data_IF_677642888647
#
_entry.id   IF_677642888647
#
_cell.length_a   1.000
_cell.length_b   1.000
_cell.length_c   1.000
_cell.angle_alpha   90.00
_cell.angle_beta   90.00
_cell.angle_gamma   90.00
#
_symmetry.space_group_name_H-M   'P 1'
#
loop_
_entity.id
_entity.type
_entity.pdbx_description
1 polymer ?
#
# COMPACT_ATOMS: atom_id res chain seq x y z
N UNK A 1 -0.29 -17.88 20.71
CA UNK A 1 -0.80 -17.05 21.56
C UNK A 1 0.40 -15.63 21.22
N UNK A 2 1.74 -16.09 21.55
CA UNK A 2 2.12 -14.93 21.17
C UNK A 2 3.16 -15.22 19.47
N UNK A 3 3.27 -16.23 18.83
CA UNK A 3 3.12 -17.03 17.69
C UNK A 3 2.11 -15.83 16.66
N UNK A 4 1.26 -16.26 17.07
CA UNK A 4 -0.28 -15.62 16.00
C UNK A 4 0.10 -14.51 15.97
N UNK A 5 0.77 -13.57 16.72
CA UNK A 5 0.37 -11.55 16.44
C UNK A 5 2.01 -11.18 15.69
N UNK A 6 3.11 -12.75 15.95
CA UNK A 6 4.67 -11.95 15.07
C UNK A 6 4.01 -12.65 13.47
N UNK A 7 3.11 -13.64 13.24
CA UNK A 7 2.87 -14.14 12.26
C UNK A 7 1.99 -13.06 11.48
N UNK A 8 0.80 -12.06 12.59
CA UNK A 8 0.50 -11.57 11.47
C UNK A 8 1.12 -10.24 11.27
N UNK A 9 1.82 -9.29 11.61
CA UNK A 9 2.64 -8.80 11.81
C UNK A 9 3.45 -8.63 10.69
N UNK A 10 4.03 -9.89 10.64
CA UNK A 10 5.01 -10.57 8.86
C UNK A 10 3.96 -10.04 8.11
N UNK A 11 2.63 -10.54 7.93
CA UNK A 11 2.14 -10.31 6.51
C UNK A 11 1.54 -9.22 6.61
N UNK A 12 1.34 -8.23 7.78
CA UNK A 12 1.42 -6.48 7.39
C UNK A 12 2.40 -5.99 6.81
N UNK A 13 3.70 -6.72 6.99
CA UNK A 13 5.00 -5.77 6.21
C UNK A 13 5.01 -6.52 5.11
N UNK A 14 4.66 -7.68 4.75
CA UNK A 14 4.62 -8.50 3.45
C UNK A 14 3.32 -7.78 2.38
N UNK A 15 2.57 -7.07 3.11
CA UNK A 15 1.26 -6.64 2.07
C UNK A 15 1.51 -5.15 1.63
N UNK A 16 2.47 -4.54 2.71
CA UNK A 16 2.99 -3.32 2.80
C UNK A 16 3.90 -3.37 1.71
N UNK A 17 4.89 -3.94 1.43
CA UNK A 17 5.86 -3.88 0.63
C UNK A 17 4.94 -4.30 -0.72
N UNK A 18 4.54 -5.42 -0.98
CA UNK A 18 3.54 -5.44 -2.51
C UNK A 18 2.86 -4.40 -2.47
N UNK A 19 1.78 -3.44 -1.55
CA UNK A 19 1.18 -2.36 -1.96
C UNK A 19 2.43 -1.43 -2.62
N UNK A 20 3.15 -1.47 -2.08
CA UNK A 20 4.45 -0.06 -2.77
C UNK A 20 4.27 -0.63 -3.72
N UNK A 21 5.20 -1.63 -4.16
CA UNK A 21 5.62 -2.29 -5.50
C UNK A 21 4.50 -1.90 -6.76
N UNK A 22 3.24 -2.17 -6.06
CA UNK A 22 2.13 -2.17 -6.93
C UNK A 22 2.01 -0.50 -7.42
N UNK A 23 1.64 0.48 -6.34
CA UNK A 23 2.11 1.58 -6.29
C UNK A 23 3.50 2.72 -7.39
N UNK A 24 4.51 1.69 -7.40
CA UNK A 24 5.64 1.90 -8.19
C UNK A 24 4.94 1.98 -9.38
N UNK A 25 4.99 0.55 -9.71
CA UNK A 25 4.56 0.22 -11.22
C UNK A 25 3.86 0.75 -12.21
N UNK A 26 2.44 1.26 -10.99
CA UNK A 26 1.35 2.14 -11.43
C UNK A 26 1.42 4.02 -11.59
N UNK A 27 2.67 4.27 -10.87
CA UNK A 27 3.03 5.42 -11.36
C UNK A 27 3.76 5.25 -12.52
N UNK A 28 4.50 4.23 -12.99
CA UNK A 28 5.63 4.15 -14.06
C UNK A 28 4.81 3.98 -15.18
N UNK A 29 3.20 3.28 -15.38
CA UNK A 29 2.16 3.00 -16.06
C UNK A 29 1.84 4.43 -16.39
N UNK A 30 1.46 5.39 -15.66
CA UNK A 30 0.19 6.82 -15.84
C UNK A 30 1.54 7.66 -16.06
N UNK A 31 3.11 7.39 -15.81
CA UNK A 31 4.00 8.90 -16.32
C UNK A 31 4.00 7.61 -18.02
N UNK A 32 4.36 7.14 -18.34
CA UNK A 32 4.62 6.56 -19.56
C UNK A 32 3.11 5.81 -20.49
N UNK A 33 2.33 5.96 -20.28
CA UNK A 33 1.10 6.16 -20.96
C UNK A 33 0.30 6.77 -20.78
N UNK A 34 0.05 7.90 -22.45
CA UNK A 34 -0.92 8.88 -22.50
C UNK A 34 -2.74 8.54 -22.04
N UNK A 35 -2.91 7.21 -21.16
CA UNK A 35 -4.16 6.62 -21.53
C UNK A 35 -5.08 7.18 -19.35
N UNK A 36 -5.95 8.03 -19.47
CA UNK A 36 -6.80 9.01 -19.15
C UNK A 36 -7.33 7.80 -18.01
N UNK A 37 -8.02 7.56 -18.87
CA UNK A 37 -9.31 6.27 -18.12
C UNK A 37 -8.56 5.38 -17.54
N UNK A 38 -7.46 4.50 -17.99
CA UNK A 38 -6.75 3.72 -17.36
C UNK A 38 -6.24 3.91 -15.89
N UNK A 39 -5.34 5.25 -16.02
CA UNK A 39 -4.82 5.93 -15.00
C UNK A 39 -5.74 6.03 -13.75
N UNK A 40 -6.64 6.33 -14.07
CA UNK A 40 -8.11 6.75 -12.74
C UNK A 40 -8.40 5.14 -12.28
N UNK A 41 -8.31 4.40 -13.46
CA UNK A 41 -9.12 2.86 -12.73
C UNK A 41 -8.00 2.41 -11.89
N UNK A 42 -6.47 2.26 -12.36
CA UNK A 42 -5.58 1.79 -11.31
C UNK A 42 -5.58 2.37 -10.14
N UNK A 43 -5.38 4.11 -10.42
CA UNK A 43 -5.60 4.59 -8.63
C UNK A 43 -6.54 4.55 -7.81
N UNK A 44 -7.92 3.95 -8.37
CA UNK A 44 -9.24 3.77 -7.41
C UNK A 44 -8.86 2.73 -7.12
N UNK A 45 -8.20 1.58 -8.03
CA UNK A 45 -8.30 -0.16 -7.74
C UNK A 45 -7.51 0.31 -6.82
N UNK A 46 -6.29 1.00 -6.86
CA UNK A 46 -5.36 0.86 -5.27
C UNK A 46 -5.77 1.38 -4.13
N UNK A 47 -6.59 2.73 -4.45
CA UNK A 47 -6.94 3.06 -2.80
C UNK A 47 -8.19 1.68 -2.47
N UNK A 48 -8.94 1.41 -3.23
CA UNK A 48 -9.61 0.27 -2.94
C UNK A 48 -9.28 -0.74 -1.97
N UNK A 49 -8.34 -1.52 -2.98
CA UNK A 49 -7.64 -2.33 -2.13
C UNK A 49 -7.14 -1.93 -1.07
N UNK A 50 -6.44 -0.83 -0.74
CA UNK A 50 -5.36 -0.54 0.52
C UNK A 50 -6.66 -0.39 1.68
N UNK A 51 -8.02 0.20 1.06
CA UNK A 51 -8.77 0.17 2.35
C UNK A 51 -9.25 -0.63 2.72
N UNK A 52 -9.72 -1.95 1.50
CA UNK A 52 -10.16 -3.38 2.25
C UNK A 52 -9.51 -3.81 2.92
N UNK A 53 -7.91 -3.93 2.90
CA UNK A 53 -6.70 -4.30 3.07
C UNK A 53 -6.92 -3.56 4.77
N UNK A 54 -6.82 -3.05 5.23
CA UNK A 54 -7.23 -1.79 6.34
C UNK A 54 -8.18 -2.02 7.16
N UNK A 55 -9.68 -2.66 6.39
CA UNK A 55 -10.76 -3.58 6.90
C UNK A 55 -10.37 -4.48 7.83
N UNK A 56 -9.55 -5.43 7.33
CA UNK A 56 -9.34 -6.77 7.14
C UNK A 56 -7.99 -6.80 8.81
N UNK A 57 -7.30 -6.35 8.31
CA UNK A 57 -6.51 -5.89 9.49
C UNK A 57 -7.37 -5.59 10.75
N UNK A 58 -8.06 -4.49 10.83
CA UNK A 58 -8.84 -4.26 11.92
C UNK A 58 -9.83 -5.42 12.57
N UNK A 59 -9.93 -6.12 10.88
CA UNK A 59 -10.88 -7.89 11.85
C UNK A 59 -9.83 -8.64 12.28
N UNK A 60 -8.77 -8.26 12.00
CA UNK A 60 -7.52 -9.28 12.41
C UNK A 60 -7.01 -8.84 13.86
N UNK A 61 -7.96 -7.77 14.89
CA UNK A 61 -7.26 -7.43 15.88
C UNK A 61 -6.49 -6.56 15.81
N UNK A 62 -5.58 -5.73 14.65
CA UNK A 62 -4.96 -4.73 14.59
C UNK A 62 -5.27 -3.23 15.03
N UNK A 63 -4.74 -2.70 16.12
CA UNK A 63 -4.90 -1.49 16.47
C UNK A 63 -4.78 -0.89 15.33
N UNK A 64 -5.48 0.24 15.71
CA UNK A 64 -6.14 1.27 14.80
C UNK A 64 -5.16 2.25 14.79
N UNK A 65 -4.16 2.82 15.70
CA UNK A 65 -3.00 3.25 15.64
C UNK A 65 -2.02 2.19 14.67
N UNK A 66 -1.43 1.33 14.62
CA UNK A 66 -0.82 0.16 13.99
C UNK A 66 -1.11 0.51 13.00
N UNK A 67 -2.13 0.56 12.46
CA UNK A 67 -2.93 0.32 11.09
C UNK A 67 -2.49 1.77 10.57
N UNK A 68 -2.39 3.40 10.98
CA UNK A 68 -2.70 4.57 10.89
C UNK A 68 -0.89 4.38 10.49
N UNK A 69 0.16 4.13 11.57
CA UNK A 69 1.40 4.49 11.36
C UNK A 69 2.07 4.09 10.50
N UNK A 70 1.38 2.36 9.92
CA UNK A 70 1.66 1.62 8.82
C UNK A 70 1.23 2.36 7.11
N UNK A 71 0.15 3.04 7.46
CA UNK A 71 -0.30 4.19 6.65
C UNK A 71 0.45 5.43 6.13
N UNK A 72 1.10 5.56 7.15
CA UNK A 72 2.05 6.45 7.22
C UNK A 72 3.33 6.74 6.10
N UNK A 73 3.77 4.98 7.11
CA UNK A 73 5.08 4.91 6.07
C UNK A 73 4.78 4.28 4.66
N UNK A 74 3.60 3.59 4.64
CA UNK A 74 3.47 3.32 3.37
C UNK A 74 3.89 4.75 2.49
N UNK A 75 3.18 5.84 2.40
CA UNK A 75 2.74 7.07 1.75
C UNK A 75 4.42 7.51 1.79
N UNK A 76 5.21 7.59 2.91
CA UNK A 76 6.61 8.05 2.92
C UNK A 76 7.40 7.40 2.07
N UNK A 77 7.61 6.19 1.77
CA UNK A 77 8.02 5.10 1.01
C UNK A 77 7.85 5.25 -0.55
N UNK A 78 6.78 5.30 -0.84
CA UNK A 78 5.49 5.74 -1.92
C UNK A 78 6.79 7.27 -2.39
N UNK A 79 6.21 8.10 -1.97
CA UNK A 79 6.44 9.63 -1.92
C UNK A 79 8.00 9.38 -2.18
N UNK A 80 9.19 9.00 -1.52
CA UNK A 80 10.50 8.75 -1.39
C UNK A 80 11.13 8.23 -2.52
N UNK A 81 10.37 6.65 -2.85
CA UNK A 81 10.83 5.93 -3.74
C UNK A 81 10.49 6.96 -5.11
N UNK A 82 9.57 7.16 -5.69
CA UNK A 82 9.38 7.79 -6.26
C UNK A 82 9.73 8.69 -6.81
N UNK A 83 10.34 10.18 -5.80
CA UNK A 83 11.52 11.17 -6.41
C UNK A 83 12.73 10.20 -6.30
N UNK A 84 12.85 9.53 -5.92
CA UNK A 84 14.37 9.05 -6.39
C UNK A 84 14.43 8.08 -7.44
N UNK A 85 13.05 7.62 -7.92
CA UNK A 85 13.15 6.83 -9.28
C UNK A 85 12.87 7.86 -10.18
N UNK A 86 12.15 9.04 -10.54
CA UNK A 86 12.10 9.60 -11.24
C UNK A 86 12.36 11.31 -11.34
N UNK A 87 12.90 11.78 -10.65
CA UNK A 87 13.83 12.94 -10.43
C UNK A 87 15.10 13.05 -9.88
#
# INVERSE_FOLDING_TARGET
MKNDKQVLYFYMILVTIGTVLIALATLRYISNVNDTYGSYMILFGLLFTISYINYLEKKAGISKKVIWIRNSVYTVLVISLTYFLYF
#
